data_IF_025472365010
#
_entry.id   IF_025472365010
#
_cell.length_a   1.000
_cell.length_b   1.000
_cell.length_c   1.000
_cell.angle_alpha   90.00
_cell.angle_beta   90.00
_cell.angle_gamma   90.00
#
_symmetry.space_group_name_H-M   'P 1'
#
loop_
_entity.id
_entity.type
_entity.pdbx_description
1 polymer ?
#
# COMPACT_ATOMS: atom_id res chain seq x y z
N UNK A 1 -18.37 21.89 5.58
CA UNK A 1 -18.33 21.21 4.62
C UNK A 1 -17.24 20.08 4.56
N UNK A 2 -17.35 18.69 4.15
CA UNK A 2 -16.08 18.14 4.58
C UNK A 2 -15.12 18.38 2.66
N UNK A 3 -13.84 18.45 3.49
CA UNK A 3 -12.68 18.81 2.09
C UNK A 3 -12.47 17.48 1.57
N UNK A 4 -12.34 17.29 0.39
CA UNK A 4 -12.32 16.15 -0.45
C UNK A 4 -10.70 15.26 0.00
N UNK A 5 -9.73 16.96 0.06
CA UNK A 5 -8.30 15.96 0.84
C UNK A 5 -8.59 15.14 1.45
N UNK A 6 -9.59 15.81 3.11
CA UNK A 6 -9.37 14.89 4.39
C UNK A 6 -10.12 14.29 4.25
N UNK A 7 -11.31 13.81 3.20
CA UNK A 7 -11.58 12.42 3.01
C UNK A 7 -10.55 11.28 2.49
N UNK A 8 -10.16 11.53 1.19
CA UNK A 8 -8.75 10.97 0.75
C UNK A 8 -8.11 10.40 1.78
N UNK A 9 -7.23 11.58 2.70
CA UNK A 9 -6.69 10.90 3.43
C UNK A 9 -7.24 9.86 4.22
N UNK A 10 -7.92 9.85 4.62
CA UNK A 10 -8.56 9.11 5.61
C UNK A 10 -8.56 7.30 5.12
N UNK A 11 -9.32 7.38 3.72
CA UNK A 11 -9.39 6.78 3.09
C UNK A 11 -7.98 5.98 3.03
N UNK A 12 -6.79 6.83 2.76
CA UNK A 12 -5.88 5.93 2.11
C UNK A 12 -5.44 5.51 3.84
N UNK A 13 -5.52 6.26 4.68
CA UNK A 13 -4.73 5.94 5.92
C UNK A 13 -5.63 4.49 6.71
N UNK A 14 -6.88 4.31 6.18
CA UNK A 14 -7.66 3.37 6.49
C UNK A 14 -6.60 1.98 5.76
N UNK A 15 -7.02 2.29 4.85
CA UNK A 15 -6.61 1.22 3.65
C UNK A 15 -5.13 0.57 4.25
N UNK A 16 -4.33 1.83 5.00
CA UNK A 16 -2.73 0.93 5.29
C UNK A 16 -3.31 0.29 6.63
N UNK A 17 -3.98 0.85 7.31
CA UNK A 17 -3.93 -0.24 8.55
C UNK A 17 -4.83 -1.05 8.60
N UNK A 18 -5.91 -1.49 7.62
CA UNK A 18 -6.32 -2.74 7.12
C UNK A 18 -4.99 -3.61 6.70
N UNK A 19 -4.30 -3.20 6.46
CA UNK A 19 -3.06 -3.70 5.30
C UNK A 19 -2.40 -4.41 6.60
N UNK A 20 -1.48 -3.12 7.29
CA UNK A 20 -0.95 -3.34 8.45
C UNK A 20 -1.29 -4.64 9.40
N UNK A 21 -2.84 -4.75 9.77
CA UNK A 21 -3.32 -5.59 10.48
C UNK A 21 -2.96 -6.89 10.07
N UNK A 22 -3.63 -7.54 9.12
CA UNK A 22 -3.42 -8.15 7.72
C UNK A 22 -1.74 -8.94 7.86
N UNK A 23 -0.71 -8.13 7.67
CA UNK A 23 0.48 -8.79 7.62
C UNK A 23 0.93 -8.41 9.41
N UNK A 24 0.51 -8.39 9.77
CA UNK A 24 0.88 -8.97 11.48
C UNK A 24 0.21 -10.19 11.50
N UNK A 25 -0.45 -10.81 10.89
CA UNK A 25 -1.74 -12.16 11.47
C UNK A 25 -2.59 -11.29 11.94
N UNK A 26 -3.15 -10.58 12.00
CA UNK A 26 -4.26 -10.01 11.91
C UNK A 26 -5.62 -10.81 11.54
N UNK A 27 -5.58 -11.76 10.72
CA UNK A 27 -6.56 -12.15 9.99
C UNK A 27 -7.15 -13.01 10.25
N UNK A 28 -7.18 -13.82 11.49
CA UNK A 28 -7.90 -15.37 11.72
C UNK A 28 -9.25 -14.78 12.54
N UNK A 29 -9.72 -13.09 12.86
CA UNK A 29 -10.69 -13.12 13.15
C UNK A 29 -11.88 -12.89 11.98
N UNK A 30 -11.79 -13.34 10.66
CA UNK A 30 -12.54 -12.99 9.48
C UNK A 30 -13.13 -13.68 8.79
N UNK A 31 -14.28 -13.91 8.19
CA UNK A 31 -14.48 -14.45 7.42
C UNK A 31 -13.23 -14.19 6.36
N UNK A 32 -13.09 -15.14 5.72
CA UNK A 32 -11.84 -14.74 4.30
C UNK A 32 -12.94 -14.65 3.39
N UNK A 33 -14.19 -14.60 2.61
CA UNK A 33 -14.65 -13.76 1.71
C UNK A 33 -14.53 -12.08 2.27
N UNK A 34 -15.43 -11.81 3.25
CA UNK A 34 -15.32 -11.20 4.10
C UNK A 34 -13.81 -10.18 3.66
N UNK A 35 -13.02 -10.20 4.26
CA UNK A 35 -11.84 -9.91 4.12
C UNK A 35 -10.96 -9.34 2.75
N UNK A 36 -11.72 -10.20 1.37
CA UNK A 36 -11.33 -10.27 0.14
C UNK A 36 -12.33 -9.00 -0.38
N UNK A 37 -13.23 -9.13 0.18
CA UNK A 37 -14.79 -7.80 0.09
C UNK A 37 -14.12 -7.00 0.40
N UNK A 38 -13.48 -6.38 1.89
CA UNK A 38 -13.14 -5.11 2.27
C UNK A 38 -11.92 -4.36 1.27
N UNK A 39 -10.90 -6.15 1.04
CA UNK A 39 -9.82 -5.20 0.57
C UNK A 39 -10.22 -4.99 -1.11
N UNK A 40 -11.23 -5.36 -1.67
CA UNK A 40 -11.53 -4.88 -3.01
C UNK A 40 -11.87 -3.28 -2.96
N UNK A 41 -13.16 -3.79 -1.87
CA UNK A 41 -13.45 -2.00 -1.68
C UNK A 41 -12.64 -1.35 -1.56
N UNK A 42 -11.60 -1.45 -0.79
CA UNK A 42 -10.82 -0.07 -0.24
C UNK A 42 -10.16 -0.14 -1.76
N UNK A 43 -9.49 -0.93 -2.58
CA UNK A 43 -8.89 -0.90 -4.07
C UNK A 43 -9.65 0.41 -4.83
N UNK A 44 -10.94 -0.68 -5.06
CA UNK A 44 -11.93 0.65 -5.65
C UNK A 44 -11.51 1.90 -5.19
N UNK A 45 -12.08 1.93 -4.01
CA UNK A 45 -12.05 3.28 -3.91
C UNK A 45 -10.62 4.34 -3.31
N UNK A 46 -9.78 3.40 -3.07
CA UNK A 46 -8.44 4.23 -3.14
C UNK A 46 -7.96 4.23 -4.51
N UNK A 47 -7.88 3.88 -4.93
CA UNK A 47 -7.09 3.39 -6.46
C UNK A 47 -7.79 3.53 -7.84
N UNK A 48 -9.46 3.04 -7.71
CA UNK A 48 -9.83 3.17 -9.14
C UNK A 48 -10.02 2.18 -9.79
N UNK A 49 -9.32 1.26 -9.32
CA UNK A 49 -9.41 0.00 -10.28
C UNK A 49 -8.79 -1.38 -8.88
N UNK A 50 -8.39 -2.50 -9.76
CA UNK A 50 -8.11 -3.84 -8.86
C UNK A 50 -6.62 -3.90 -8.52
N UNK A 51 -6.30 -4.78 -7.72
CA UNK A 51 -4.98 -4.99 -7.31
C UNK A 51 -4.62 -5.25 -8.98
N UNK A 52 -5.24 -6.20 -9.38
CA UNK A 52 -4.15 -7.01 -10.77
C UNK A 52 -4.45 -5.83 -11.55
N UNK A 53 -5.08 -4.81 -11.98
CA UNK A 53 -4.90 -3.86 -13.01
C UNK A 53 -3.80 -3.17 -12.28
N UNK A 54 -3.29 -2.70 -11.14
CA UNK A 54 -2.53 -2.19 -10.76
C UNK A 54 -1.06 -2.62 -10.74
N UNK A 55 -1.04 -3.96 -10.25
CA UNK A 55 0.03 -4.54 -10.27
C UNK A 55 0.50 -5.04 -11.69
N UNK A 56 -0.56 -4.84 -12.80
CA UNK A 56 0.60 -4.44 -14.29
C UNK A 56 1.18 -3.66 -15.08
N UNK A 57 0.99 -2.45 -13.72
CA UNK A 57 1.59 -0.82 -14.17
C UNK A 57 2.94 -0.67 -13.37
N UNK A 58 4.34 -0.25 -13.99
CA UNK A 58 5.51 -0.57 -13.36
C UNK A 58 5.46 0.43 -12.19
N UNK A 59 6.49 -0.01 -11.47
CA UNK A 59 6.44 1.56 -10.37
C UNK A 59 6.64 2.32 -10.39
N UNK A 60 6.96 2.93 -11.91
CA UNK A 60 7.43 4.64 -12.25
C UNK A 60 5.91 5.20 -12.55
N UNK A 61 5.13 4.26 -13.30
CA UNK A 61 3.92 4.42 -13.84
C UNK A 61 3.03 4.29 -12.52
N UNK A 62 3.08 3.59 -11.88
CA UNK A 62 2.32 3.99 -9.72
C UNK A 62 2.89 5.21 -9.45
N UNK A 63 4.23 5.21 -9.59
CA UNK A 63 4.31 6.68 -9.03
C UNK A 63 4.08 7.88 -9.89
N UNK A 64 4.01 7.83 -11.18
CA UNK A 64 3.28 8.94 -11.87
C UNK A 64 1.89 8.75 -11.44
N UNK A 65 0.87 8.16 -10.96
CA UNK A 65 0.14 7.96 -10.38
C UNK A 65 -0.37 9.15 -9.44
N UNK A 66 0.54 8.45 -8.41
CA UNK A 66 0.75 9.17 -7.21
C UNK A 66 0.91 10.55 -7.51
N UNK A 67 1.41 10.74 -8.72
CA UNK A 67 2.15 12.41 -8.26
C UNK A 67 0.52 13.56 -9.21
N UNK A 68 0.19 12.85 -9.56
CA UNK A 68 -1.04 13.08 -10.18
C UNK A 68 -1.83 13.56 -8.68
N UNK A 69 -1.83 12.95 -7.84
CA UNK A 69 -2.34 13.41 -6.68
C UNK A 69 -1.91 14.51 -5.87
N UNK A 70 -2.83 15.53 -4.82
CA UNK A 70 -2.65 16.99 -4.29
C UNK A 70 -1.12 15.96 -3.06
N UNK A 71 -0.06 17.25 -3.44
CA UNK A 71 1.19 16.62 -2.32
C UNK A 71 0.80 16.56 -1.42
N UNK A 72 0.43 16.74 -0.60
CA UNK A 72 -0.23 16.27 1.01
C UNK A 72 -0.21 14.95 0.53
N UNK A 73 -1.14 14.30 -0.14
CA UNK A 73 -1.39 12.48 -0.04
C UNK A 73 -0.55 11.89 -0.68
N UNK A 74 0.71 12.32 -1.03
CA UNK A 74 1.79 11.66 -1.58
C UNK A 74 2.50 10.84 -0.61
N UNK A 75 3.02 10.81 0.53
CA UNK A 75 3.73 10.25 1.44
C UNK A 75 2.41 9.09 2.05
N UNK A 76 1.26 9.51 2.21
CA UNK A 76 0.27 8.27 2.80
C UNK A 76 0.19 7.75 1.65
N UNK A 77 0.33 7.86 0.34
CA UNK A 77 0.25 6.70 -0.89
C UNK A 77 1.38 5.67 -0.58
N UNK A 78 2.17 6.44 -0.59
CA UNK A 78 3.56 5.73 -0.70
C UNK A 78 4.07 4.76 0.54
N UNK A 79 3.13 4.83 1.25
CA UNK A 79 3.10 3.86 2.58
C UNK A 79 2.45 3.25 2.45
N UNK A 80 1.00 3.54 1.92
CA UNK A 80 0.29 2.48 1.13
C UNK A 80 0.30 1.72 0.42
N UNK A 81 1.40 2.17 -0.66
CA UNK A 81 1.47 1.33 -1.84
C UNK A 81 2.70 0.18 -1.21
N UNK A 82 3.88 0.48 -0.65
CA UNK A 82 4.79 -0.61 0.49
C UNK A 82 3.88 -1.91 0.91
N UNK A 83 2.90 -0.86 2.03
CA UNK A 83 1.83 -2.07 2.47
C UNK A 83 1.28 -3.21 1.79
N UNK A 84 0.68 -2.33 0.93
CA UNK A 84 -0.25 -3.47 -0.03
C UNK A 84 0.64 -4.55 -1.15
N UNK A 85 1.90 -4.09 -1.50
CA UNK A 85 2.86 -4.85 -2.03
C UNK A 85 3.40 -5.69 -1.60
N UNK A 86 3.95 -5.22 -0.64
CA UNK A 86 4.64 -6.56 0.81
C UNK A 86 3.55 -7.33 1.09
N UNK A 87 2.39 -7.12 1.60
CA UNK A 87 1.18 -7.91 1.65
C UNK A 87 0.84 -9.12 0.39
N UNK A 88 1.34 -8.43 -0.70
CA UNK A 88 0.34 -9.35 -1.76
C UNK A 88 1.75 -10.41 -2.01
N UNK A 89 2.89 -9.46 -1.88
CA UNK A 89 3.93 -10.38 -2.03
C UNK A 89 4.37 -11.60 -0.81
N UNK A 90 3.87 -11.48 0.25
CA UNK A 90 3.28 -12.65 1.15
C UNK A 90 2.67 -13.47 1.13
N UNK A 91 1.47 -13.21 0.49
CA UNK A 91 0.52 -14.25 0.31
C UNK A 91 0.75 -15.19 -1.20
N UNK A 92 1.19 -14.26 -2.17
CA UNK A 92 1.93 -15.07 -3.49
C UNK A 92 3.72 -14.43 -4.25
N UNK A 93 4.38 -14.82 -2.89
CA UNK A 93 5.56 -14.18 -3.23
C UNK A 93 6.35 -14.18 -5.24
N UNK A 94 6.43 -13.23 -5.65
CA UNK A 94 7.22 -12.69 -7.11
C UNK A 94 8.52 -12.08 -6.94
N UNK A 95 9.31 -12.15 -7.59
CA UNK A 95 10.32 -11.05 -7.92
C UNK A 95 9.52 -9.29 -8.23
N UNK A 96 8.53 -9.47 -8.69
CA UNK A 96 8.23 -8.16 -9.32
C UNK A 96 7.51 -7.75 -8.36
N UNK A 97 6.61 -8.21 -7.41
CA UNK A 97 6.19 -7.83 -6.09
C UNK A 97 6.68 -7.11 -4.77
N UNK A 98 7.66 -8.20 -5.00
CA UNK A 98 8.93 -7.94 -4.15
C UNK A 98 9.74 -6.54 -3.97
N UNK A 99 9.87 -6.35 -5.49
CA UNK A 99 10.54 -4.98 -6.11
C UNK A 99 9.57 -3.82 -5.96
N UNK A 100 8.57 -4.17 -6.37
CA UNK A 100 7.94 -2.79 -6.15
C UNK A 100 7.74 -2.47 -4.75
N UNK A 101 7.27 -3.57 -3.70
CA UNK A 101 6.93 -2.99 -2.43
C UNK A 101 8.13 -2.88 -1.83
N UNK A 102 9.67 -2.86 -1.72
CA UNK A 102 10.64 -2.61 -1.37
C UNK A 102 10.99 -0.82 -2.35
N UNK A 103 10.55 -0.51 -3.45
CA UNK A 103 10.86 0.64 -3.49
C UNK A 103 9.93 1.87 -3.62
N UNK A 104 8.24 1.20 -3.51
CA UNK A 104 7.42 2.18 -2.70
C UNK A 104 8.25 2.37 -0.89
N UNK A 105 8.09 1.74 -0.01
CA UNK A 105 8.81 1.31 1.08
C UNK A 105 10.00 2.53 0.96
N UNK A 106 11.30 2.30 0.17
CA UNK A 106 12.39 3.47 0.16
C UNK A 106 11.85 4.70 -0.23
N UNK A 107 11.02 4.14 -0.93
CA UNK A 107 10.38 6.42 -1.32
C UNK A 107 10.04 6.43 -0.42
N UNK A 108 9.17 6.18 0.54
CA UNK A 108 7.98 6.67 2.25
C UNK A 108 9.42 7.15 2.40
N UNK A 109 10.26 6.33 2.99
CA UNK A 109 11.18 6.74 4.27
C UNK A 109 12.06 7.93 3.74
N UNK A 110 12.15 7.99 2.56
CA UNK A 110 13.07 8.74 1.60
C UNK A 110 12.00 10.24 2.34
N UNK A 111 10.91 10.12 1.74
CA UNK A 111 10.35 11.59 1.41
C UNK A 111 9.65 12.03 2.68
N UNK A 112 9.12 11.23 3.80
CA UNK A 112 8.74 11.26 4.85
C UNK A 112 9.98 11.68 5.64
N UNK A 113 11.49 11.09 5.46
CA UNK A 113 12.02 11.13 6.90
C UNK A 113 11.92 11.19 8.21
N UNK A 114 11.37 9.49 7.75
CA UNK A 114 10.67 8.79 9.00
C UNK A 114 11.38 7.40 9.01
N UNK A 115 11.61 7.05 10.21
CA UNK A 115 13.06 5.74 10.53
C UNK A 115 11.95 5.02 11.42
N UNK A 116 11.71 4.03 10.72
CA UNK A 116 10.70 2.96 10.75
C UNK A 116 11.24 1.63 10.96
N UNK A 117 11.36 1.04 11.90
CA UNK A 117 12.08 -0.40 12.07
C UNK A 117 11.34 -1.67 11.60
N UNK A 118 10.49 -1.35 11.52
CA UNK A 118 9.16 -2.43 10.89
C UNK A 118 9.37 -2.45 9.25
N UNK A 119 9.57 -1.27 8.71
CA UNK A 119 9.67 -1.17 7.44
C UNK A 119 11.34 -1.77 6.61
N UNK A 120 11.64 -1.23 7.68
CA UNK A 120 12.99 -1.48 7.32
C UNK A 120 13.93 -2.61 7.51
N UNK A 121 13.10 -3.46 8.51
CA UNK A 121 13.27 -4.60 8.65
C UNK A 121 12.72 -5.37 7.35
N UNK A 122 11.31 -4.66 6.50
CA UNK A 122 10.68 -5.65 5.74
C UNK A 122 11.58 -5.30 4.50
N UNK A 123 11.93 -4.13 4.03
CA UNK A 123 12.98 -3.92 3.10
C UNK A 123 14.27 -4.86 3.01
N UNK A 124 14.80 -5.13 3.62
CA UNK A 124 16.02 -6.39 4.48
C UNK A 124 15.41 -7.16 3.79
N UNK A 125 13.78 -8.46 4.23
CA UNK A 125 13.65 -9.17 3.98
C UNK A 125 13.32 -9.42 2.49
N UNK A 126 13.14 -8.07 1.70
CA UNK A 126 12.76 -8.09 0.38
C UNK A 126 13.85 -8.14 -0.28
N UNK A 127 15.11 -8.00 -0.19
CA UNK A 127 16.17 -8.06 -0.58
C UNK A 127 17.48 -9.28 -1.28
N UNK A 128 16.73 -10.14 -1.57
CA UNK A 128 16.74 -11.63 -1.92
C UNK A 128 16.92 -11.75 -3.82
#
# INVERSE_FOLDING_TARGET
MIHDKDYIIRIVKQFSEFLSKMILGGKNEGDLTELERVFETNMRDTFKMSFEELALKSADEITELVNTKDTAHHIPYFELLGHLFYFKNTENPTPELAAKAKAFYETYLQKSGIFSMPIVSRINELKT
#
